data_IF_883146711980
#
_entry.id   IF_883146711980
#
_cell.length_a   1.000
_cell.length_b   1.000
_cell.length_c   1.000
_cell.angle_alpha   90.00
_cell.angle_beta   90.00
_cell.angle_gamma   90.00
#
_symmetry.space_group_name_H-M   'P 1'
#
loop_
_entity.id
_entity.type
_entity.pdbx_description
1 polymer ?
#
# COMPACT_ATOMS: atom_id res chain seq x y z
N UNK A 1 2.74 -12.79 -14.10
CA UNK A 1 1.89 -12.67 -13.78
C UNK A 1 2.61 -11.11 -12.99
N UNK A 2 3.60 -10.90 -12.08
CA UNK A 2 4.31 -10.13 -11.37
C UNK A 2 5.47 -9.49 -12.06
N UNK A 3 6.04 -10.51 -13.40
CA UNK A 3 6.44 -9.99 -14.32
C UNK A 3 6.30 -9.04 -15.09
N UNK A 4 4.73 -9.01 -15.15
CA UNK A 4 3.95 -8.09 -16.40
C UNK A 4 4.22 -6.93 -15.13
N UNK A 5 3.30 -7.04 -14.08
CA UNK A 5 3.21 -5.88 -12.85
C UNK A 5 4.68 -5.29 -12.75
N UNK A 6 5.58 -5.19 -12.48
CA UNK A 6 7.17 -5.33 -12.28
C UNK A 6 7.60 -3.85 -13.74
N UNK A 7 7.21 -4.67 -14.84
CA UNK A 7 7.60 -3.91 -16.53
C UNK A 7 6.45 -2.98 -16.41
N UNK A 8 5.17 -2.85 -16.30
CA UNK A 8 4.06 -1.73 -15.76
C UNK A 8 4.54 -0.93 -15.28
N UNK A 9 5.32 -1.44 -13.89
CA UNK A 9 5.63 -0.02 -13.04
C UNK A 9 6.75 0.63 -13.59
N UNK A 10 7.82 -0.16 -13.57
CA UNK A 10 9.18 0.54 -14.17
C UNK A 10 8.78 1.58 -15.58
N UNK A 11 7.76 1.10 -16.40
CA UNK A 11 7.35 2.01 -17.77
C UNK A 11 6.94 3.24 -17.28
N UNK A 12 5.94 3.38 -16.29
CA UNK A 12 4.83 4.11 -15.98
C UNK A 12 5.38 5.44 -14.51
N UNK A 13 6.31 4.42 -13.98
CA UNK A 13 6.59 5.22 -12.50
C UNK A 13 7.34 6.92 -12.80
N UNK A 14 6.91 7.93 -12.33
CA UNK A 14 7.04 9.00 -12.53
C UNK A 14 6.86 9.99 -13.74
N UNK A 15 5.83 8.92 -14.73
CA UNK A 15 5.25 9.50 -15.72
C UNK A 15 3.33 9.64 -15.78
N UNK A 16 3.03 8.94 -14.68
CA UNK A 16 1.65 8.83 -14.45
C UNK A 16 0.76 8.40 -13.07
N UNK A 17 0.24 9.16 -12.65
CA UNK A 17 -0.16 8.55 -11.18
C UNK A 17 -0.47 6.93 -11.25
N UNK A 18 0.12 6.41 -10.17
CA UNK A 18 -0.18 4.75 -10.01
C UNK A 18 -0.47 4.80 -8.48
N UNK A 19 -1.51 3.56 -7.87
CA UNK A 19 -1.86 3.19 -6.91
C UNK A 19 -1.99 1.94 -7.10
N UNK A 20 -0.77 1.03 -6.11
CA UNK A 20 -0.90 -0.13 -6.23
C UNK A 20 -1.74 -0.75 -4.84
N UNK A 21 -2.53 -2.31 -4.97
CA UNK A 21 -3.79 -2.41 -4.20
C UNK A 21 -2.98 -3.57 -4.02
N UNK A 22 -2.88 -4.40 -2.92
CA UNK A 22 -2.51 -5.57 -2.17
C UNK A 22 -0.98 -5.90 -3.03
N UNK A 23 -1.37 -7.06 -4.24
CA UNK A 23 -0.09 -7.63 -4.79
C UNK A 23 0.48 -6.64 -5.82
N UNK A 24 -0.42 -5.17 -6.08
CA UNK A 24 0.32 -4.33 -6.82
C UNK A 24 1.44 -3.14 -6.11
N UNK A 25 0.81 -3.26 -4.39
CA UNK A 25 1.96 -2.49 -3.33
C UNK A 25 3.24 -3.35 -3.60
N UNK A 26 2.95 -4.84 -3.69
CA UNK A 26 4.28 -5.20 -3.58
C UNK A 26 5.01 -5.19 -4.44
N UNK A 27 4.24 -5.34 -5.45
CA UNK A 27 4.83 -5.13 -7.14
C UNK A 27 5.84 -3.94 -6.87
N UNK A 28 5.10 -2.44 -6.60
CA UNK A 28 5.99 -1.22 -6.76
C UNK A 28 6.97 -1.38 -5.74
N UNK A 29 6.73 -2.15 -4.36
CA UNK A 29 8.15 -2.03 -3.41
C UNK A 29 9.13 -2.81 -4.35
N UNK A 30 8.77 -4.25 -5.29
CA UNK A 30 10.07 -5.10 -5.19
C UNK A 30 10.64 -4.28 -6.81
N UNK A 31 9.49 -3.72 -7.54
CA UNK A 31 10.42 -2.55 -8.80
C UNK A 31 11.34 -1.74 -8.50
N UNK A 32 11.51 -1.36 -7.00
CA UNK A 32 12.32 -0.46 -6.64
C UNK A 32 13.26 -1.08 -5.29
N UNK A 33 13.22 -2.77 -5.83
CA UNK A 33 14.32 -3.81 -4.95
C UNK A 33 14.12 -3.69 -3.74
N UNK A 34 12.74 -3.87 -3.19
CA UNK A 34 12.24 -4.32 -1.50
C UNK A 34 12.31 -6.10 -2.22
N UNK A 35 12.29 -6.14 -0.66
CA UNK A 35 11.85 -7.67 -0.72
C UNK A 35 10.58 -8.11 0.11
N UNK A 36 9.93 -9.04 -0.12
CA UNK A 36 8.21 -9.41 0.38
C UNK A 36 8.80 -10.59 1.30
N UNK A 37 7.97 -10.38 2.50
CA UNK A 37 8.06 -11.47 3.45
C UNK A 37 7.06 -11.98 3.89
N UNK A 38 6.93 -13.30 4.42
CA UNK A 38 5.77 -13.76 5.59
C UNK A 38 5.43 -12.84 6.64
N UNK A 39 4.29 -12.35 7.01
CA UNK A 39 4.05 -11.49 7.79
C UNK A 39 3.90 -12.69 9.37
N UNK A 40 3.87 -11.84 10.52
CA UNK A 40 3.93 -12.37 11.55
C UNK A 40 3.13 -13.25 11.60
N UNK A 41 1.68 -12.97 11.42
CA UNK A 41 0.64 -13.22 11.98
C UNK A 41 -0.20 -13.56 10.56
N UNK A 42 -1.01 -14.71 10.01
CA UNK A 42 -1.32 -15.29 9.28
C UNK A 42 -3.22 -14.47 9.42
N UNK A 43 -3.58 -13.74 8.11
CA UNK A 43 -4.70 -12.63 8.18
C UNK A 43 -5.03 -13.37 7.17
N UNK A 44 -6.33 -13.78 7.03
CA UNK A 44 -7.12 -14.44 5.94
C UNK A 44 -8.92 -13.44 5.58
N UNK A 45 -8.55 -12.58 5.22
CA UNK A 45 -10.64 -11.75 5.00
C UNK A 45 -10.95 -11.61 6.11
N UNK A 46 -9.68 -11.07 7.65
CA UNK A 46 -10.10 -10.30 8.46
C UNK A 46 -9.74 -8.73 7.95
N UNK A 47 -10.51 -8.24 9.40
CA UNK A 47 -10.28 -6.58 9.29
C UNK A 47 -8.78 -6.33 10.60
N UNK A 48 -8.25 -5.37 9.78
CA UNK A 48 -7.40 -4.97 10.81
C UNK A 48 -7.28 -3.17 10.86
N UNK A 49 -7.01 -2.94 12.45
CA UNK A 49 -6.81 -1.64 12.34
C UNK A 49 -5.56 -0.93 11.96
N UNK A 50 -5.06 0.07 11.25
CA UNK A 50 -4.01 0.40 10.67
C UNK A 50 -3.70 2.03 11.27
N UNK A 51 -2.24 2.30 11.52
CA UNK A 51 -2.46 3.84 11.35
C UNK A 51 -1.84 4.04 10.52
N UNK A 52 -2.28 5.47 10.14
CA UNK A 52 -1.55 6.50 8.86
C UNK A 52 -0.90 7.70 9.36
N UNK A 53 -0.67 8.00 8.14
CA UNK A 53 -0.27 9.58 8.67
C UNK A 53 -0.73 10.89 7.73
N UNK A 54 -1.85 10.56 7.46
CA UNK A 54 -2.95 11.59 6.85
C UNK A 54 -2.43 12.11 4.71
N UNK A 55 -0.95 11.67 4.38
CA UNK A 55 -0.21 11.19 3.33
C UNK A 55 -1.15 10.73 1.89
N UNK A 56 -1.13 11.61 0.61
CA UNK A 56 -1.71 11.02 -0.25
C UNK A 56 -3.21 10.38 -0.14
N UNK A 57 -3.41 8.99 -0.66
CA UNK A 57 -4.83 8.63 -0.37
C UNK A 57 -5.43 8.85 0.92
N UNK A 58 -4.44 9.00 2.01
CA UNK A 58 -5.26 8.90 3.47
C UNK A 58 -5.84 10.20 4.01
N UNK A 59 -5.93 11.21 3.04
CA UNK A 59 -5.86 12.52 3.38
C UNK A 59 -7.75 12.40 3.74
N UNK A 60 -7.66 12.58 4.94
CA UNK A 60 -8.94 12.99 5.71
C UNK A 60 -9.93 11.66 6.06
N UNK A 61 -8.76 10.58 6.23
CA UNK A 61 -9.57 9.49 6.44
C UNK A 61 -9.04 9.53 8.29
N UNK A 62 -10.36 8.44 8.46
CA UNK A 62 -10.38 7.99 10.53
C UNK A 62 -9.11 7.77 10.40
N UNK A 63 -8.32 7.74 11.19
CA UNK A 63 -7.01 7.23 11.96
C UNK A 63 -7.09 6.96 13.56
N UNK A 64 -6.82 5.65 13.76
CA UNK A 64 -6.64 4.66 13.04
C UNK A 64 -8.02 4.14 12.28
N UNK A 65 -7.92 3.46 10.77
CA UNK A 65 -8.31 2.94 10.12
C UNK A 65 -8.33 1.52 9.61
N UNK A 66 -9.90 1.19 9.50
CA UNK A 66 -10.39 -0.35 9.88
C UNK A 66 -10.09 -0.67 8.71
N UNK A 67 -9.63 -1.48 8.00
CA UNK A 67 -9.21 -2.30 6.73
C UNK A 67 -9.17 -3.85 6.28
N UNK A 68 -9.51 -3.96 5.23
CA UNK A 68 -9.47 -5.71 4.98
C UNK A 68 -7.96 -6.12 5.22
N UNK A 69 -7.64 -7.37 5.35
CA UNK A 69 -6.35 -8.04 4.62
C UNK A 69 -6.74 -9.47 4.01
N UNK A 70 -6.38 -9.30 3.18
CA UNK A 70 -6.38 -11.23 2.71
C UNK A 70 -5.47 -11.83 2.41
N UNK A 71 -4.06 -11.91 2.69
CA UNK A 71 -2.83 -11.82 2.62
C UNK A 71 -1.96 -11.52 3.76
N UNK A 72 -0.53 -13.03 3.72
CA UNK A 72 0.15 -12.56 5.25
C UNK A 72 1.48 -11.90 4.20
N UNK A 73 1.55 -11.62 3.46
CA UNK A 73 2.79 -11.45 2.76
C UNK A 73 2.81 -9.54 3.11
N UNK A 74 4.44 -9.47 3.59
CA UNK A 74 4.41 -7.93 3.67
C UNK A 74 5.62 -7.50 3.18
N UNK A 75 5.68 -6.15 3.12
CA UNK A 75 7.02 -5.68 2.71
C UNK A 75 7.94 -5.87 3.53
N UNK A 76 9.00 -6.45 4.01
CA UNK A 76 10.08 -6.58 4.67
C UNK A 76 10.91 -4.69 4.85
N UNK A 77 10.42 -4.35 6.19
CA UNK A 77 11.28 -2.86 6.67
C UNK A 77 12.51 -2.41 6.06
N UNK A 78 13.13 -3.50 6.35
CA UNK A 78 14.43 -2.76 6.13
C UNK A 78 15.15 -2.61 4.60
N UNK A 79 14.16 -3.45 3.51
CA UNK A 79 14.57 -3.26 2.58
C UNK A 79 14.11 -2.41 1.82
N UNK A 80 12.66 -1.20 1.97
CA UNK A 80 11.77 -0.37 1.39
C UNK A 80 13.40 0.83 1.23
N UNK A 81 13.44 1.17 -0.09
CA UNK A 81 14.09 2.25 -0.57
C UNK A 81 13.68 3.26 0.50
N UNK A 82 14.76 4.33 0.55
CA UNK A 82 14.64 5.50 1.19
C UNK A 82 13.56 6.08 0.39
N UNK A 83 13.53 5.88 -1.28
CA UNK A 83 12.56 7.11 -1.87
C UNK A 83 11.52 7.17 -1.62
N UNK A 84 11.13 6.30 -0.33
CA UNK A 84 9.48 5.67 -0.03
C UNK A 84 9.17 6.07 0.97
N UNK A 85 8.31 6.88 1.47
CA UNK A 85 7.79 7.10 2.69
C UNK A 85 7.01 5.87 3.43
N UNK A 86 6.94 5.51 4.32
CA UNK A 86 5.98 4.65 4.78
C UNK A 86 5.10 5.33 5.52
N UNK A 87 3.65 5.35 4.76
CA UNK A 87 2.45 5.86 5.02
C UNK A 87 1.22 5.38 6.04
N UNK A 88 1.36 3.81 6.31
CA UNK A 88 0.55 3.39 7.24
C UNK A 88 1.18 2.18 7.45
N UNK A 89 0.97 1.91 9.15
CA UNK A 89 1.48 0.48 9.66
C UNK A 89 0.45 -0.18 10.49
N UNK A 90 0.18 -1.29 10.69
CA UNK A 90 -0.39 -2.58 11.24
C UNK A 90 -0.13 -2.23 12.72
N UNK A 91 -0.65 -2.58 13.76
CA UNK A 91 -0.43 -2.44 14.89
C UNK A 91 1.08 -2.95 15.44
N UNK A 92 0.78 -4.23 14.83
CA UNK A 92 2.28 -5.40 14.87
C UNK A 92 3.36 -4.82 14.17
N UNK A 93 3.33 -3.10 13.18
CA UNK A 93 4.07 -2.84 12.88
C UNK A 93 4.69 -2.85 11.51
N UNK A 94 3.71 -3.75 11.15
CA UNK A 94 3.84 -4.03 9.12
C UNK A 94 3.43 -2.76 8.36
N UNK A 95 4.04 -3.38 7.32
CA UNK A 95 3.94 -1.58 6.26
C UNK A 95 2.61 -2.01 5.74
N UNK A 96 1.59 -1.35 5.43
CA UNK A 96 0.78 -1.05 5.20
C UNK A 96 0.24 0.00 3.72
N UNK A 97 1.15 0.85 4.06
CA UNK A 97 1.17 1.82 2.93
C UNK A 97 2.04 2.35 2.82
N UNK A 98 2.76 2.78 1.32
CA UNK A 98 3.91 3.42 0.71
C UNK A 98 3.83 4.65 -0.34
N UNK A 99 4.32 5.43 -0.40
CA UNK A 99 4.56 6.90 -1.25
C UNK A 99 5.88 7.41 -1.31
N UNK A 100 5.84 7.15 -2.96
CA UNK A 100 7.12 7.81 -3.33
C UNK A 100 7.47 9.29 -2.88
N UNK A 101 8.24 9.69 -2.48
CA UNK A 101 8.92 10.63 -1.94
C UNK A 101 8.61 12.55 -3.06
N UNK A 102 8.69 11.71 -4.15
CA UNK A 102 8.43 12.98 -5.59
C UNK A 102 7.44 12.63 -6.61
N UNK A 103 7.21 11.00 -6.54
CA UNK A 103 5.97 10.76 -7.22
C UNK A 103 4.67 10.69 -7.03
N UNK A 104 4.00 10.48 -7.84
CA UNK A 104 2.59 10.06 -7.79
C UNK A 104 2.49 8.39 -7.73
N UNK A 105 3.33 7.85 -6.68
CA UNK A 105 3.51 6.28 -7.00
C UNK A 105 3.30 6.01 -5.24
N UNK A 106 2.01 5.02 -5.43
CA UNK A 106 1.79 5.18 -3.82
C UNK A 106 0.79 3.21 -3.88
N UNK A 107 1.20 2.89 -2.64
CA UNK A 107 0.89 1.37 -2.37
C UNK A 107 -0.01 1.42 -1.30
N UNK A 108 -0.50 0.30 -0.94
CA UNK A 108 -1.50 -0.39 -0.01
C UNK A 108 -1.87 -1.55 0.20
N UNK A 109 -1.77 -2.04 1.14
CA UNK A 109 -1.36 -4.12 1.23
C UNK A 109 -2.62 -4.06 1.63
N UNK A 110 -3.69 -3.36 2.00
CA UNK A 110 -5.01 -4.60 1.90
C UNK A 110 -5.82 -3.67 1.20
N UNK A 111 -7.19 -4.29 1.19
CA UNK A 111 -8.04 -4.13 -0.08
C UNK A 111 -9.25 -3.06 0.52
N UNK A 112 -9.16 -1.54 -0.38
CA UNK A 112 -9.97 -0.75 -0.25
C UNK A 112 -11.63 -0.49 -0.43
N UNK A 113 -11.21 -1.46 -1.91
CA UNK A 113 -12.90 -1.91 -2.20
C UNK A 113 -13.26 -2.62 -1.66
N UNK A 114 -13.04 -3.60 -0.64
CA UNK A 114 -13.50 -4.47 0.08
C UNK A 114 -14.95 -3.64 0.96
N UNK A 115 -16.00 -4.23 1.06
CA UNK A 115 -17.38 -3.93 1.71
C UNK A 115 -16.56 -3.83 3.60
N UNK A 116 -15.81 -4.71 4.01
CA UNK A 116 -15.11 -4.59 5.61
C UNK A 116 -14.23 -3.74 4.94
N UNK A 117 -13.81 -2.64 4.49
CA UNK A 117 -12.69 -1.53 4.50
C UNK A 117 -13.47 -0.37 4.88
N UNK A 118 -12.81 0.28 5.73
CA UNK A 118 -13.72 1.62 6.49
C UNK A 118 -13.06 2.87 4.89
N UNK A 119 -14.11 3.29 4.56
CA UNK A 119 -13.71 4.64 4.04
C UNK A 119 -13.35 4.29 2.98
N UNK A 120 -13.20 2.93 1.87
CA UNK A 120 -12.19 2.81 0.46
C UNK A 120 -12.64 3.35 -0.04
N UNK A 121 -14.15 3.89 -0.24
CA UNK A 121 -14.44 4.90 -1.57
C UNK A 121 -13.51 5.99 -1.41
N UNK A 122 -13.42 6.55 -0.39
CA UNK A 122 -12.74 8.06 0.01
C UNK A 122 -11.59 8.15 -0.21
N UNK A 123 -11.07 6.56 0.09
CA UNK A 123 -9.19 6.40 -0.18
C UNK A 123 -9.08 6.49 -1.69
N UNK A 124 -9.82 5.36 -2.46
CA UNK A 124 -9.80 5.50 -3.98
C UNK A 124 -10.05 6.96 -4.59
N UNK A 125 -10.88 8.04 -4.53
CA UNK A 125 -11.58 9.01 -4.51
C UNK A 125 -10.14 10.10 -4.42
N UNK A 126 -9.35 9.69 -3.20
CA UNK A 126 -8.26 10.85 -3.13
C UNK A 126 -7.42 10.40 -3.97
N UNK A 127 -7.29 9.41 -4.72
CA UNK A 127 -6.30 9.14 -5.52
C UNK A 127 -6.36 9.78 -6.99
N UNK A 128 -7.85 9.92 -7.35
CA UNK A 128 -8.56 10.04 -8.46
C UNK A 128 -8.61 11.62 -8.70
N UNK A 129 -8.10 12.29 -7.50
CA UNK A 129 -8.45 13.68 -7.53
C UNK A 129 -7.11 14.07 -7.39
N UNK A 130 -6.15 13.62 -8.01
CA UNK A 130 -5.07 14.42 -7.80
C UNK A 130 -4.58 14.96 -9.25
#
# INVERSE_FOLDING_TARGET
EAGISLAVIRHYAGKTPLLGVCLGHQAIAQAFGATIVRAAQVMHGKTSLIEHNGEGVFQGLNNPLTVTRYRSLVIDPPTLPSEFNVTARSASGEIMGIHHREWDLEGVQFHPESILSEQGHQLLANFLKR
#
